data_IF_602524056807
#
_entry.id   IF_602524056807
#
_cell.length_a   1.000
_cell.length_b   1.000
_cell.length_c   1.000
_cell.angle_alpha   90.00
_cell.angle_beta   90.00
_cell.angle_gamma   90.00
#
_symmetry.space_group_name_H-M   'P 1'
#
loop_
_entity.id
_entity.type
_entity.pdbx_description
1 polymer ?
#
# COMPACT_ATOMS: atom_id res chain seq x y z
N UNK A 1 -4.24 13.68 2.48
CA UNK A 1 -3.27 13.53 1.80
C UNK A 1 -3.25 11.87 1.63
N UNK A 2 -2.85 11.60 0.41
CA UNK A 2 -2.75 10.36 0.07
C UNK A 2 -1.50 9.80 -0.04
N UNK A 3 -1.53 8.29 0.55
CA UNK A 3 -0.31 7.75 0.87
C UNK A 3 0.01 6.30 -0.09
N UNK A 4 1.31 5.83 -0.28
CA UNK A 4 1.22 5.12 -1.02
C UNK A 4 1.99 4.13 -0.48
N UNK A 5 2.02 2.17 -0.26
CA UNK A 5 2.73 1.66 0.30
C UNK A 5 3.01 0.72 -0.72
N UNK A 6 4.22 0.71 -1.07
CA UNK A 6 5.28 -0.48 -1.86
C UNK A 6 5.78 -0.92 -1.38
N UNK A 7 5.32 -2.36 -1.40
CA UNK A 7 6.19 -3.56 -0.52
C UNK A 7 5.05 -4.10 0.28
N UNK A 8 4.44 -5.01 0.38
CA UNK A 8 3.39 -5.99 1.46
C UNK A 8 3.84 -7.10 1.76
N UNK A 9 5.11 -7.29 2.55
CA UNK A 9 5.91 -7.96 3.69
C UNK A 9 5.16 -7.92 4.74
N UNK A 10 5.51 -8.16 6.02
CA UNK A 10 5.21 -8.24 7.33
C UNK A 10 5.22 -6.42 7.67
N UNK A 11 6.08 -6.10 7.74
CA UNK A 11 6.36 -4.31 7.62
C UNK A 11 5.18 -3.91 7.08
N UNK A 12 5.31 -4.05 5.39
CA UNK A 12 4.42 -2.81 4.68
C UNK A 12 2.79 -3.02 5.11
N UNK A 13 2.44 -4.49 5.44
CA UNK A 13 1.16 -4.75 5.37
C UNK A 13 1.02 -3.95 6.61
N UNK A 14 1.46 -3.99 8.14
CA UNK A 14 1.38 -3.44 9.49
C UNK A 14 1.07 -1.85 9.52
N UNK A 15 1.98 -1.30 8.61
CA UNK A 15 1.83 0.07 8.38
C UNK A 15 0.64 0.31 7.59
N UNK A 16 0.60 -0.15 6.56
CA UNK A 16 -0.68 0.05 5.61
C UNK A 16 -2.02 0.31 6.61
N UNK A 17 -2.05 -1.34 7.34
CA UNK A 17 -3.39 -1.46 8.26
C UNK A 17 -3.58 -0.20 9.44
N UNK A 18 -2.33 0.16 9.74
CA UNK A 18 -2.28 1.28 10.87
C UNK A 18 -2.68 2.82 10.16
N UNK A 19 -2.22 3.13 8.98
CA UNK A 19 -2.43 4.52 8.30
C UNK A 19 -3.71 4.40 7.70
N UNK A 20 -4.35 2.84 7.22
CA UNK A 20 -5.95 2.87 7.07
C UNK A 20 -6.97 2.81 8.13
N UNK A 21 -6.50 2.63 9.77
CA UNK A 21 -6.92 3.09 10.78
C UNK A 21 -7.05 4.50 11.25
N UNK A 22 -5.81 5.43 11.00
CA UNK A 22 -5.92 6.62 10.98
C UNK A 22 -6.47 7.12 9.76
N UNK A 23 -7.32 6.81 9.15
CA UNK A 23 -8.42 7.28 8.34
C UNK A 23 -7.42 8.13 7.01
N UNK A 24 -6.22 7.46 6.47
CA UNK A 24 -5.90 8.13 5.53
C UNK A 24 -6.12 7.07 4.10
N UNK A 25 -6.07 8.04 3.18
CA UNK A 25 -6.17 6.94 1.57
C UNK A 25 -5.18 6.39 1.41
N UNK A 26 -5.23 5.13 0.63
CA UNK A 26 -3.50 4.02 1.16
C UNK A 26 -4.33 3.67 -0.08
N UNK A 27 -3.29 3.80 -1.07
CA UNK A 27 -2.39 2.85 -2.11
C UNK A 27 -1.52 1.75 -1.63
N UNK A 28 -1.74 0.47 -2.69
CA UNK A 28 -1.19 -0.04 -2.23
C UNK A 28 0.04 -1.08 -3.33
N UNK A 29 0.62 -1.30 -3.46
CA UNK A 29 1.29 -2.55 -4.67
C UNK A 29 2.22 -3.69 -3.77
N UNK A 30 1.99 -4.60 -4.74
CA UNK A 30 3.49 -5.72 -4.37
C UNK A 30 3.60 -6.41 -5.82
N UNK A 31 4.52 -6.79 -6.08
CA UNK A 31 5.13 -7.47 -6.70
C UNK A 31 4.51 -8.94 -7.29
N UNK A 32 4.72 -9.46 -5.80
CA UNK A 32 3.69 -10.95 -6.17
C UNK A 32 2.27 -10.33 -5.85
N UNK A 33 0.88 -11.10 -6.48
CA UNK A 33 -0.27 -10.46 -6.40
C UNK A 33 -0.97 -11.12 -4.91
N UNK A 34 -1.76 -11.04 -4.52
CA UNK A 34 -2.51 -12.03 -3.52
C UNK A 34 -2.09 -11.13 -2.08
N UNK A 35 -1.22 -10.33 -1.88
CA UNK A 35 -0.97 -10.22 -0.65
C UNK A 35 -1.74 -9.03 -0.28
N UNK A 36 -2.28 -8.40 -1.00
CA UNK A 36 -3.05 -6.92 -0.86
C UNK A 36 -4.69 -7.96 -0.29
N UNK A 37 -5.48 -8.07 -0.22
CA UNK A 37 -6.60 -8.42 -0.27
C UNK A 37 -7.22 -8.34 0.99
N UNK A 38 -6.81 -8.42 2.55
CA UNK A 38 -7.21 -8.11 3.39
C UNK A 38 -6.90 -6.55 3.44
N UNK A 39 -6.35 -5.74 2.82
CA UNK A 39 -5.51 -4.43 2.95
C UNK A 39 -7.16 -3.77 1.76
N UNK A 40 -7.36 -4.34 1.14
CA UNK A 40 -8.59 -3.80 0.26
C UNK A 40 -9.77 -4.18 0.82
N UNK A 41 -9.37 -4.93 1.51
CA UNK A 41 -10.73 -5.72 2.44
C UNK A 41 -10.96 -4.21 3.45
N UNK A 42 -10.16 -3.68 4.19
CA UNK A 42 -10.19 -2.38 4.95
C UNK A 42 -9.81 -1.03 4.04
N UNK A 43 -10.23 -1.22 3.03
CA UNK A 43 -10.48 0.32 2.34
C UNK A 43 -8.99 0.43 1.95
N UNK A 44 -7.74 0.03 1.36
CA UNK A 44 -6.56 0.21 0.36
C UNK A 44 -7.10 0.01 -0.78
N UNK A 45 -6.55 1.37 -2.19
CA UNK A 45 -6.87 0.61 -3.30
C UNK A 45 -5.54 0.24 -4.09
N UNK A 46 -5.63 -1.36 -4.46
CA UNK A 46 -4.19 -1.71 -5.05
C UNK A 46 -4.07 -1.17 -6.87
N UNK A 47 -2.66 -0.93 -6.65
CA UNK A 47 -2.82 -0.41 -7.78
C UNK A 47 -1.87 -1.58 -9.00
N UNK A 48 -2.52 -1.40 -9.82
CA UNK A 48 -2.04 -2.45 -11.28
C UNK A 48 -0.65 -2.62 -11.46
N UNK A 49 0.20 -0.87 -11.62
CA UNK A 49 2.08 -1.09 -11.63
C UNK A 49 2.17 -0.66 -10.35
N UNK A 50 3.61 -0.46 -10.60
CA UNK A 50 4.24 0.35 -9.06
C UNK A 50 4.43 1.82 -9.81
N UNK A 51 4.37 1.75 -10.74
CA UNK A 51 4.38 3.38 -11.75
C UNK A 51 2.75 4.32 -10.91
N UNK A 52 1.82 3.74 -11.30
CA UNK A 52 0.40 4.09 -10.68
C UNK A 52 0.15 4.30 -9.28
N UNK A 53 0.93 3.13 -8.69
CA UNK A 53 1.28 3.18 -7.05
C UNK A 53 2.00 4.43 -6.51
N UNK A 54 2.80 5.28 -7.36
CA UNK A 54 3.35 6.04 -7.22
C UNK A 54 2.84 7.51 -7.13
N UNK A 55 2.19 7.29 -8.44
CA UNK A 55 1.26 8.54 -9.16
C UNK A 55 -0.03 8.89 -8.30
N UNK A 56 -0.66 7.68 -7.48
CA UNK A 56 -1.71 8.09 -7.48
C UNK A 56 -1.22 8.85 -5.32
N UNK A 57 -0.14 8.55 -4.92
CA UNK A 57 0.23 9.30 -3.30
C UNK A 57 1.11 11.26 -3.88
N UNK A 58 1.07 11.71 -2.64
CA UNK A 58 1.76 12.29 -2.40
C UNK A 58 2.80 12.10 -1.51
N UNK A 59 3.03 11.01 -0.99
CA UNK A 59 3.84 10.16 -0.20
C UNK A 59 4.15 8.82 -0.48
N UNK A 60 5.01 8.26 -0.79
CA UNK A 60 5.36 7.04 -1.19
C UNK A 60 6.67 6.18 -0.16
N UNK A 61 5.71 5.46 0.42
CA UNK A 61 6.92 4.25 1.83
C UNK A 61 7.05 2.99 0.70
N UNK A 62 8.40 2.57 0.73
CA UNK A 62 8.41 1.96 0.42
C UNK A 62 8.97 0.94 1.75
N UNK A 63 9.04 -0.29 1.61
CA UNK A 63 8.82 -1.50 2.59
C UNK A 63 9.18 -2.92 1.37
N UNK A 64 10.82 -2.92 1.33
CA UNK A 64 11.39 -3.92 0.24
C UNK A 64 12.14 -4.93 1.06
N UNK A 65 12.86 -5.62 0.43
CA UNK A 65 13.57 -6.38 0.51
C UNK A 65 14.77 -6.29 -0.47
N UNK A 66 16.00 -6.41 0.01
CA UNK A 66 17.33 -6.32 -1.05
C UNK A 66 17.20 -6.04 -2.33
#
# INVERSE_FOLDING_TARGET
MNTTVIGLGPMGRAMSAVLLRAGHAVTVWNRTGGRAAELVAAGAVLADTPGDAVAAGDLTILSLTD
#
